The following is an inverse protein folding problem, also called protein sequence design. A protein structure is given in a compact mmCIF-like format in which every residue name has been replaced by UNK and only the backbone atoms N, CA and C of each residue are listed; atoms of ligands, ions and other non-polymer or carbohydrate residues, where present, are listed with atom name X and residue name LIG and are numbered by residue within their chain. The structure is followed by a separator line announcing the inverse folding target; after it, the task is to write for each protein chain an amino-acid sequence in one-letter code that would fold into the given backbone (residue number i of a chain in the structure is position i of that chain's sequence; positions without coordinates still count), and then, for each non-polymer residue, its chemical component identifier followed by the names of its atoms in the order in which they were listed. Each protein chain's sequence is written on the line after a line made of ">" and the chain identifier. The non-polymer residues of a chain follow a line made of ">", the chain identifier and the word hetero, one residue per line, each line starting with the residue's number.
data_IF_789146970442
#
_entry.id   IF_789146970442
#
_cell.length_a   1.000
_cell.length_b   1.000
_cell.length_c   1.000
_cell.angle_alpha   90.00
_cell.angle_beta   90.00
_cell.angle_gamma   90.00
#
_symmetry.space_group_name_H-M   'P 1'
#
loop_
_entity.id
_entity.type
_entity.pdbx_description
1 polymer ?
#
# COMPACT_ATOMS: atom_id res chain seq x y z
N UNK A 1 -7.87 16.71 -19.39
CA UNK A 1 -8.57 15.38 -19.11
C UNK A 1 -7.01 15.40 -17.95
N UNK A 2 -7.84 14.69 -16.85
CA UNK A 2 -7.46 15.28 -15.69
C UNK A 2 -5.71 13.78 -15.24
N UNK A 3 -4.95 14.09 -14.79
CA UNK A 3 -4.44 13.32 -14.88
C UNK A 3 -4.52 12.25 -13.73
N UNK A 4 -5.21 12.03 -12.99
CA UNK A 4 -5.84 11.24 -11.60
C UNK A 4 -6.41 10.08 -12.61
N UNK A 5 -7.65 10.59 -13.74
CA UNK A 5 -8.07 9.77 -14.85
C UNK A 5 -7.41 8.72 -15.55
N UNK A 6 -6.22 8.93 -15.81
CA UNK A 6 -5.33 8.76 -16.93
C UNK A 6 -4.33 7.32 -16.40
N UNK A 7 -4.14 7.39 -14.99
CA UNK A 7 -3.54 7.00 -13.88
C UNK A 7 -4.69 5.78 -13.02
N UNK A 8 -5.73 6.12 -13.03
CA UNK A 8 -6.85 5.32 -12.61
C UNK A 8 -6.73 4.07 -13.24
N UNK A 9 -7.05 4.54 -15.02
CA UNK A 9 -7.06 3.66 -16.48
C UNK A 9 -5.81 2.83 -16.27
N UNK A 10 -4.82 3.67 -15.76
CA UNK A 10 -3.72 2.90 -16.27
C UNK A 10 -3.36 1.69 -14.99
N UNK A 11 -3.76 1.91 -13.88
CA UNK A 11 -3.66 1.65 -12.56
C UNK A 11 -4.82 0.00 -13.01
N UNK A 12 -5.97 0.35 -12.65
CA UNK A 12 -6.83 -0.70 -13.42
C UNK A 12 -6.05 -1.80 -14.46
N UNK A 13 -5.77 -1.30 -15.44
CA UNK A 13 -5.17 -1.90 -16.77
C UNK A 13 -4.09 -2.83 -16.25
N UNK A 14 -2.92 -2.21 -15.12
CA UNK A 14 -1.84 -2.71 -14.11
C UNK A 14 -2.88 -4.16 -13.27
N UNK A 15 -3.78 -3.58 -12.35
CA UNK A 15 -4.17 -5.09 -11.30
C UNK A 15 -4.73 -6.13 -12.27
N UNK A 16 -5.40 -5.81 -13.61
CA UNK A 16 -6.01 -7.18 -14.16
C UNK A 16 -4.27 -8.13 -14.29
N UNK A 17 -4.38 -9.08 -13.56
CA UNK A 17 -2.79 -9.52 -13.14
C UNK A 17 -2.11 -10.49 -13.61
N UNK A 18 -3.44 -11.41 -14.80
CA UNK A 18 -3.02 -12.22 -16.03
C UNK A 18 -3.11 -12.27 -17.56
N UNK A 19 -3.02 -11.00 -18.05
CA UNK A 19 -3.07 -11.09 -19.33
C UNK A 19 -2.28 -9.58 -20.05
N UNK A 20 -1.72 -9.59 -19.44
CA UNK A 20 -0.25 -8.11 -19.56
C UNK A 20 0.50 -8.68 -21.09
N UNK A 21 0.48 -10.06 -21.29
CA UNK A 21 1.52 -10.51 -22.08
C UNK A 21 1.12 -10.56 -23.34
N UNK A 22 0.26 -10.08 -23.86
CA UNK A 22 -0.56 -10.40 -25.44
C UNK A 22 -1.14 -9.10 -26.04
N UNK A 23 -1.33 -7.94 -25.02
CA UNK A 23 -2.14 -7.46 -25.79
C UNK A 23 -1.57 -6.27 -25.98
N UNK A 24 -0.28 -5.63 -25.70
CA UNK A 24 0.23 -4.32 -25.75
C UNK A 24 1.75 -4.03 -26.90
N UNK A 25 0.33 -3.74 -28.24
CA UNK A 25 1.12 -3.41 -29.61
C UNK A 25 2.06 -2.45 -29.07
N UNK A 26 3.29 -2.30 -29.75
CA UNK A 26 4.15 -1.27 -29.32
C UNK A 26 3.94 0.04 -30.25
N UNK A 27 2.51 0.13 -30.63
CA UNK A 27 1.69 1.62 -30.75
C UNK A 27 1.20 2.09 -29.61
N UNK A 28 0.24 1.30 -29.12
CA UNK A 28 -0.20 1.54 -27.36
C UNK A 28 1.21 1.98 -26.74
N UNK A 29 2.51 1.42 -26.00
CA UNK A 29 2.96 2.35 -25.57
C UNK A 29 3.79 3.46 -26.12
N UNK A 30 3.78 3.73 -27.47
CA UNK A 30 3.97 4.92 -27.54
C UNK A 30 3.17 5.76 -27.42
N UNK A 31 1.93 5.70 -27.93
CA UNK A 31 1.09 6.95 -26.96
C UNK A 31 0.89 6.87 -25.84
N UNK A 32 1.02 6.30 -24.60
CA UNK A 32 1.24 6.24 -23.55
C UNK A 32 2.70 7.11 -23.13
N UNK A 33 3.43 6.79 -23.87
CA UNK A 33 4.97 8.05 -23.50
C UNK A 33 4.52 9.09 -24.11
N UNK A 34 4.27 8.86 -25.51
CA UNK A 34 3.97 10.47 -26.20
C UNK A 34 2.81 11.52 -25.48
N UNK A 35 1.95 10.87 -24.54
CA UNK A 35 0.93 11.51 -23.45
C UNK A 35 1.63 11.64 -22.16
N UNK A 36 2.58 10.62 -21.72
CA UNK A 36 3.31 11.17 -20.50
C UNK A 36 4.57 12.29 -20.62
N UNK A 37 5.18 12.34 -22.05
CA UNK A 37 6.38 13.43 -22.15
C UNK A 37 6.14 14.58 -21.62
N UNK A 38 4.96 15.12 -21.83
CA UNK A 38 4.65 16.27 -21.73
C UNK A 38 4.23 16.80 -20.23
N UNK A 39 3.78 15.60 -19.40
CA UNK A 39 3.66 15.91 -18.00
C UNK A 39 5.18 15.76 -17.51
N UNK A 40 6.17 15.08 -17.90
CA UNK A 40 7.84 15.21 -17.47
C UNK A 40 8.23 16.78 -17.22
N UNK A 41 7.98 17.07 -18.42
CA UNK A 41 8.10 18.75 -18.72
C UNK A 41 7.65 19.45 -18.04
N UNK A 42 6.47 19.51 -17.06
CA UNK A 42 5.69 20.34 -16.16
C UNK A 42 5.90 19.93 -15.18
N UNK A 43 6.74 18.92 -14.53
CA UNK A 43 6.90 17.93 -13.68
C UNK A 43 6.73 19.20 -12.45
N UNK A 44 7.34 19.84 -12.02
CA UNK A 44 7.50 21.38 -11.09
C UNK A 44 6.20 21.93 -10.84
N UNK A 45 5.16 21.65 -11.71
CA UNK A 45 3.89 22.67 -11.24
C UNK A 45 2.93 21.34 -11.32
N UNK A 46 3.26 19.83 -11.01
CA UNK A 46 2.67 18.96 -10.75
C UNK A 46 2.13 18.84 -8.70
N UNK A 47 0.58 18.74 -8.27
CA UNK A 47 1.09 18.49 -7.26
C UNK A 47 1.43 17.50 -6.66
N UNK A 48 2.39 17.60 -5.29
CA UNK A 48 3.19 15.93 -4.82
C UNK A 48 2.57 15.10 -4.78
N UNK A 49 1.15 14.52 -4.91
CA UNK A 49 0.78 13.15 -5.17
C UNK A 49 0.40 13.23 -6.51
N UNK A 50 0.47 13.95 -7.39
CA UNK A 50 0.47 13.92 -8.46
C UNK A 50 1.85 13.27 -9.15
N UNK A 51 2.90 13.96 -8.56
CA UNK A 51 4.61 13.96 -9.27
C UNK A 51 4.73 11.90 -8.81
N UNK A 52 4.66 11.68 -7.59
CA UNK A 52 4.76 10.48 -6.84
C UNK A 52 3.89 9.78 -7.46
N UNK A 53 2.86 9.45 -8.13
CA UNK A 53 1.72 8.76 -9.12
C UNK A 53 2.82 8.47 -10.78
N UNK A 54 3.56 9.85 -10.87
CA UNK A 54 3.54 9.95 -12.22
C UNK A 54 5.08 8.94 -12.09
N UNK A 55 5.94 9.42 -10.79
CA UNK A 55 7.21 8.47 -10.33
C UNK A 55 6.94 7.30 -10.77
N UNK A 56 6.34 6.62 -9.80
CA UNK A 56 6.04 5.46 -9.48
C UNK A 56 5.44 4.47 -10.98
N UNK A 57 4.40 5.14 -11.85
CA UNK A 57 4.38 4.56 -13.01
C UNK A 57 5.36 4.54 -13.61
N UNK A 58 6.52 5.83 -14.36
CA UNK A 58 7.20 5.54 -14.27
C UNK A 58 8.47 4.23 -14.60
N UNK A 59 8.76 4.39 -13.28
CA UNK A 59 9.45 3.66 -12.30
C UNK A 59 8.95 1.84 -12.85
N UNK A 60 7.70 1.75 -12.83
CA UNK A 60 7.29 0.06 -13.07
C UNK A 60 7.24 -0.37 -14.07
N UNK A 61 6.65 0.57 -15.13
CA UNK A 61 6.58 0.88 -16.79
C UNK A 61 7.73 0.58 -17.20
N UNK A 62 9.18 0.86 -16.87
CA UNK A 62 10.53 0.82 -17.12
C UNK A 62 11.01 -0.54 -16.90
N UNK A 63 10.93 -1.01 -15.45
CA UNK A 63 11.15 -2.37 -15.13
C UNK A 63 10.65 -3.36 -15.95
N UNK A 64 8.61 -3.44 -16.45
CA UNK A 64 8.26 -4.17 -17.00
C UNK A 64 8.72 -4.11 -17.99
N UNK A 65 8.58 -3.20 -19.03
CA UNK A 65 9.62 -2.84 -20.39
C UNK A 65 10.88 -3.85 -19.82
N UNK A 66 11.98 -3.76 -19.52
CA UNK A 66 12.66 -4.44 -19.23
C UNK A 66 12.65 -6.02 -19.14
N UNK A 67 11.69 -6.36 -18.62
CA UNK A 67 10.90 -7.83 -18.02
C UNK A 67 11.22 -8.32 -19.60
N UNK A 68 10.58 -7.83 -20.02
CA UNK A 68 9.29 -7.84 -21.34
C UNK A 68 10.86 -8.45 -22.64
N UNK A 69 11.73 -7.70 -22.54
CA UNK A 69 13.08 -7.47 -23.36
C UNK A 69 13.46 -8.53 -23.05
N UNK A 70 13.54 -8.96 -21.68
CA UNK A 70 14.34 -9.81 -21.36
C UNK A 70 14.14 -11.50 -21.70
N UNK A 71 12.67 -11.34 -21.87
CA UNK A 71 11.76 -12.89 -22.58
C UNK A 71 12.05 -12.41 -24.10
N UNK A 72 12.16 -11.71 -24.55
CA UNK A 72 12.21 -11.51 -25.86
C UNK A 72 13.61 -11.92 -26.50
N UNK A 73 14.95 -11.97 -25.13
CA UNK A 73 16.17 -12.13 -25.77
C UNK A 73 16.31 -13.88 -25.03
N UNK A 74 15.13 -14.37 -24.76
CA UNK A 74 15.26 -15.58 -24.26
C UNK A 74 16.24 -15.90 -22.95
N UNK A 75 16.30 -14.67 -22.32
CA UNK A 75 16.80 -14.68 -20.88
C UNK A 75 15.62 -14.82 -19.82
N UNK A 76 15.40 -15.97 -18.61
CA UNK A 76 14.75 -15.81 -17.79
C UNK A 76 14.83 -14.22 -16.80
N UNK A 77 13.74 -14.18 -16.80
CA UNK A 77 13.63 -12.87 -16.02
C UNK A 77 13.87 -12.75 -14.19
N UNK A 78 13.29 -13.82 -13.89
CA UNK A 78 13.19 -14.92 -12.69
C UNK A 78 14.52 -14.93 -11.65
N UNK A 79 15.82 -14.94 -12.64
CA UNK A 79 16.97 -14.82 -12.32
C UNK A 79 17.61 -13.54 -12.49
N UNK A 80 16.85 -12.46 -13.10
CA UNK A 80 17.90 -11.33 -13.06
C UNK A 80 17.13 -10.52 -12.04
N UNK A 81 17.70 -9.11 -11.74
CA UNK A 81 17.47 -7.99 -10.71
C UNK A 81 16.61 -7.51 -11.22
N UNK A 82 16.15 -7.49 -12.15
CA UNK A 82 15.02 -6.53 -12.61
C UNK A 82 13.52 -7.14 -11.51
N UNK A 83 13.23 -8.72 -11.46
CA UNK A 83 12.42 -9.02 -10.23
C UNK A 83 12.70 -8.16 -9.26
N UNK A 84 13.66 -8.13 -8.39
CA UNK A 84 13.70 -7.40 -6.67
C UNK A 84 13.48 -5.79 -6.97
N UNK A 85 13.26 -5.10 -8.34
CA UNK A 85 13.54 -4.07 -8.61
C UNK A 85 11.56 -3.81 -8.71
N UNK A 86 11.00 -4.84 -9.83
CA UNK A 86 9.49 -4.79 -9.81
C UNK A 86 8.89 -5.01 -8.33
N UNK A 87 9.92 -5.95 -7.66
CA UNK A 87 8.97 -6.20 -6.17
C UNK A 87 9.57 -5.29 -5.50
N UNK A 88 10.18 -3.86 -5.08
CA UNK A 88 10.84 -2.93 -4.42
C UNK A 88 9.41 -1.81 -5.28
N UNK A 89 9.27 -1.57 -6.12
CA UNK A 89 8.06 -0.89 -6.51
C UNK A 89 6.88 -1.03 -6.71
N UNK A 90 6.65 -2.30 -6.64
CA UNK A 90 5.41 -2.68 -6.03
C UNK A 90 4.86 -2.51 -4.23
N UNK A 91 5.83 -2.83 -3.63
CA UNK A 91 5.61 -2.58 -1.96
C UNK A 91 5.61 -1.30 -1.89
N UNK A 92 6.43 0.01 -2.64
CA UNK A 92 6.48 1.26 -2.61
C UNK A 92 4.90 1.92 -3.17
N UNK A 93 4.26 0.92 -4.50
CA UNK A 93 2.87 1.18 -4.44
C UNK A 93 1.91 0.67 -3.69
N UNK A 94 1.84 -0.04 -2.87
CA UNK A 94 1.03 -0.52 -1.63
C UNK A 94 1.51 0.69 -0.26
N UNK A 95 1.99 0.82 -0.26
CA UNK A 95 2.06 1.81 0.90
C UNK A 95 1.69 3.56 0.18
N UNK A 96 2.10 3.79 -0.99
CA UNK A 96 1.31 5.12 -1.33
C UNK A 96 -0.12 4.72 -1.34
N UNK A 97 -0.62 3.60 -2.10
CA UNK A 97 -2.38 3.00 -1.72
C UNK A 97 -2.58 3.31 -0.26
N UNK A 98 -1.95 2.49 0.80
CA UNK A 98 -2.06 2.86 1.73
C UNK A 98 -2.01 4.10 2.71
N UNK A 99 -1.36 5.43 2.16
CA UNK A 99 -1.56 7.23 2.32
C UNK A 99 -2.70 7.44 1.74
N UNK A 100 -3.08 6.67 0.73
CA UNK A 100 -4.19 7.80 -0.11
C UNK A 100 -5.49 7.25 0.84
N UNK A 101 -5.35 5.78 1.05
CA UNK A 101 -6.70 5.76 1.91
C UNK A 101 -6.61 6.25 3.37
N UNK A 102 -5.56 6.36 3.73
CA UNK A 102 -5.61 6.89 5.31
C UNK A 102 -6.78 7.57 5.81
N UNK A 103 -7.34 8.71 5.04
CA UNK A 103 -8.06 9.55 4.97
C UNK A 103 -9.25 8.97 4.80
N UNK A 104 -9.58 7.83 4.07
CA UNK A 104 -10.79 7.13 4.00
C UNK A 104 -10.85 6.45 5.53
N UNK A 105 -10.11 6.09 6.24
CA UNK A 105 -10.02 5.25 7.55
C UNK A 105 -11.27 6.01 8.52
N UNK A 106 -11.79 4.57 9.41
CA UNK A 106 -13.13 5.28 10.32
C UNK A 106 -12.16 5.79 11.58
N UNK A 107 -12.69 7.13 11.91
CA UNK A 107 -11.72 7.56 13.03
C UNK A 107 -12.63 6.96 14.18
N UNK A 108 -11.68 6.86 15.51
CA UNK A 108 -12.19 6.08 16.62
C UNK A 108 -12.89 7.26 16.94
N UNK A 109 -14.34 6.59 17.57
CA UNK A 109 -14.91 7.29 18.43
C UNK A 109 -14.28 7.46 19.93
N UNK A 110 -13.59 8.52 20.23
CA UNK A 110 -12.63 8.52 21.81
C UNK A 110 -13.83 8.43 22.95
N UNK A 111 -14.62 9.28 22.74
CA UNK A 111 -15.71 8.72 23.91
C UNK A 111 -16.55 7.76 24.18
N UNK A 112 -17.29 7.26 22.77
CA UNK A 112 -17.30 5.89 22.76
C UNK A 112 -16.42 4.70 23.39
N UNK A 113 -14.77 4.36 22.86
CA UNK A 113 -13.60 3.65 23.67
C UNK A 113 -13.82 4.08 25.01
N UNK A 114 -13.45 4.96 25.68
CA UNK A 114 -13.21 5.65 26.97
C UNK A 114 -14.47 4.56 27.43
N UNK A 115 -15.98 4.47 27.19
CA UNK A 115 -16.93 4.13 27.92
C UNK A 115 -17.21 2.07 27.76
N UNK A 116 -16.79 1.68 26.93
CA UNK A 116 -15.79 0.33 26.77
C UNK A 116 -14.84 0.40 27.26
N UNK A 117 -14.05 0.80 27.72
CA UNK A 117 -12.76 0.30 28.11
C UNK A 117 -13.40 0.77 29.80
N UNK A 118 -13.75 1.53 30.01
CA UNK A 118 -14.27 1.68 31.48
C UNK A 118 -15.12 0.58 31.87
N UNK A 119 -16.15 0.34 31.01
CA UNK A 119 -17.28 -0.83 31.21
C UNK A 119 -16.67 -2.18 31.05
N UNK A 120 -15.18 -2.74 30.51
CA UNK A 120 -14.72 -3.89 30.39
C UNK A 120 -13.96 -4.01 31.65
N UNK A 121 -13.37 -2.86 32.43
CA UNK A 121 -12.56 -2.51 33.40
C UNK A 121 -13.25 -2.20 34.63
N UNK A 122 -14.38 -2.37 34.79
CA UNK A 122 -15.38 -1.98 35.89
C UNK A 122 -15.69 -3.61 36.38
N UNK A 123 -14.86 -3.62 38.40
CA UNK A 123 -14.78 -4.28 38.67
C UNK A 123 -16.28 -3.75 40.12
N UNK A 124 -16.82 -4.84 39.98
CA UNK A 124 -18.14 -3.99 41.04
C UNK A 124 -17.39 -4.07 42.45
N UNK A 125 -16.61 -5.63 42.56
CA UNK A 125 -16.23 -5.38 44.04
C UNK A 125 -15.23 -4.29 44.63
N UNK A 126 -14.14 -3.76 43.49
CA UNK A 126 -13.74 -2.44 43.85
C UNK A 126 -14.30 -1.26 43.83
N UNK A 127 -15.37 -0.72 43.09
CA UNK A 127 -16.66 -0.05 43.25
C UNK A 127 -17.09 0.46 44.98
N UNK A 128 -17.08 -0.90 45.34
CA UNK A 128 -17.79 -0.97 46.64
C UNK A 128 -16.68 -0.99 48.02
N UNK A 129 -15.71 -0.51 47.45
CA UNK A 129 -14.80 -0.27 48.81
C UNK A 129 -13.69 -1.60 49.37
N UNK A 130 -14.83 -2.57 49.40
CA UNK A 130 -14.29 -4.37 49.74
C UNK A 130 -12.91 -5.04 49.43
N UNK A 131 -12.21 -4.06 48.22
CA UNK A 131 -11.34 -4.42 47.50
C UNK A 131 -10.01 -5.01 48.89
N UNK A 132 -10.55 -5.72 49.69
CA UNK A 132 -9.58 -6.80 50.41
C UNK A 132 -8.69 -7.75 49.14
N UNK A 133 -7.16 -7.21 49.43
CA UNK A 133 -6.20 -8.07 48.98
C UNK A 133 -6.07 -9.43 50.03
N UNK A 134 -7.14 -10.60 49.81
CA UNK A 134 -6.81 -11.59 50.38
C UNK A 134 -5.20 -12.16 49.71
N UNK A 135 -4.34 -11.97 50.58
CA UNK A 135 -3.59 -12.55 50.12
C UNK A 135 -3.55 -14.23 50.51
N UNK A 136 -3.08 -14.85 49.48
CA UNK A 136 -3.47 -16.37 49.63
C UNK A 136 -2.26 -16.53 50.19
N UNK A 137 -2.51 -17.03 51.84
CA UNK A 137 -1.31 -17.26 52.80
C UNK A 137 -1.84 -19.29 52.09
N UNK A 138 -0.91 -19.37 51.35
CA UNK A 138 -0.13 -20.91 51.41
C UNK A 138 -0.29 -21.65 52.98
N UNK A 139 -0.62 -22.78 52.96
CA UNK A 139 -0.47 -23.28 54.48
C UNK A 139 1.14 -24.00 54.64
N UNK A 140 1.59 -22.94 55.00
CA UNK A 140 3.38 -23.69 55.62
C UNK A 140 3.62 -25.33 56.11
N UNK A 141 3.92 -26.27 55.24
CA UNK A 141 4.18 -27.59 55.99
C UNK A 141 5.13 -27.71 56.61
N UNK A 142 4.54 -27.59 58.13
CA UNK A 142 5.20 -28.04 59.20
C UNK A 142 5.96 -29.33 58.21
N UNK A 143 6.77 -29.63 59.02
CA UNK A 143 7.61 -30.96 58.77
C UNK A 143 8.26 -31.48 60.32
#
# INVERSE_FOLDING_TARGET
>A
MNVTSILSVLWSLLSANSHFSILFSGSEVQQVLDQLLPLKQQYDKLTLPAQIELDLFLAFTLNSLQWINLRIKGIDPSEHPVKDELQRVKVVMMKWQEVKDRDKRPTVDIEAAKRFIKSGLYDPYRATGQAQNKKIKFPENDE
#
